data_IF_784021935739
#
_entry.id   IF_784021935739
#
_cell.length_a   1.000
_cell.length_b   1.000
_cell.length_c   1.000
_cell.angle_alpha   90.00
_cell.angle_beta   90.00
_cell.angle_gamma   90.00
#
_symmetry.space_group_name_H-M   'P 1'
#
loop_
_entity.id
_entity.type
_entity.pdbx_description
1 polymer ?
#
# COMPACT_ATOMS: atom_id res chain seq x y z
N UNK A 1 -50.48 -9.31 14.57
CA UNK A 1 -49.64 -10.28 14.35
C UNK A 1 -48.58 -9.94 12.89
N UNK A 2 -47.46 -9.25 13.04
CA UNK A 2 -46.85 -9.06 11.68
C UNK A 2 -46.08 -10.18 10.72
N UNK A 3 -46.29 -10.67 9.93
CA UNK A 3 -45.58 -11.72 8.86
C UNK A 3 -44.71 -11.22 8.99
N UNK A 4 -43.20 -11.96 9.68
CA UNK A 4 -42.18 -12.22 9.53
C UNK A 4 -41.40 -11.51 7.93
N UNK A 5 -41.08 -10.54 7.65
CA UNK A 5 -40.07 -10.08 6.45
C UNK A 5 -39.42 -11.13 6.40
N UNK A 6 -39.53 -12.29 5.39
CA UNK A 6 -38.54 -12.89 5.08
C UNK A 6 -37.44 -12.22 4.48
N UNK A 7 -36.40 -12.38 5.12
CA UNK A 7 -34.96 -11.61 4.57
C UNK A 7 -34.88 -12.47 2.93
N UNK A 8 -35.08 -12.18 2.21
CA UNK A 8 -34.99 -12.89 0.82
C UNK A 8 -33.63 -12.91 0.64
N UNK A 9 -32.36 -13.20 1.61
CA UNK A 9 -30.60 -13.83 0.84
C UNK A 9 -30.85 -13.91 -0.32
N UNK A 10 -30.13 -12.79 -1.22
CA UNK A 10 -30.13 -13.27 -2.61
C UNK A 10 -29.43 -14.01 -2.68
N UNK A 11 -30.56 -15.50 -3.43
CA UNK A 11 -29.43 -16.73 -3.55
C UNK A 11 -28.08 -16.42 -4.13
N UNK A 12 -27.67 -15.45 -5.11
CA UNK A 12 -26.15 -15.30 -5.08
C UNK A 12 -25.40 -14.83 -4.24
N UNK A 13 -25.82 -14.72 -2.65
CA UNK A 13 -24.96 -14.49 -1.69
C UNK A 13 -24.74 -15.86 -0.99
N UNK A 14 -24.99 -17.35 -1.31
CA UNK A 14 -24.74 -18.19 -1.49
C UNK A 14 -23.75 -19.14 -2.29
N UNK A 15 -24.05 -18.90 -3.28
CA UNK A 15 -23.08 -19.28 -4.33
C UNK A 15 -21.59 -19.13 -4.40
N UNK A 16 -20.97 -19.73 -3.36
CA UNK A 16 -19.71 -20.08 -3.26
C UNK A 16 -18.60 -20.48 -4.52
N UNK A 17 -19.35 -20.96 -5.10
CA UNK A 17 -18.90 -21.64 -6.59
C UNK A 17 -19.37 -20.27 -7.82
N UNK A 18 -17.79 -19.97 -8.35
CA UNK A 18 -17.88 -19.71 -9.17
C UNK A 18 -17.06 -20.48 -10.20
N UNK A 19 -17.69 -20.23 -11.54
CA UNK A 19 -17.65 -20.90 -12.84
C UNK A 19 -16.07 -20.85 -12.93
N UNK A 20 -15.65 -22.01 -12.97
CA UNK A 20 -13.97 -21.94 -13.51
C UNK A 20 -13.19 -21.06 -14.35
N UNK A 21 -13.85 -21.18 -15.40
CA UNK A 21 -13.49 -20.05 -16.20
C UNK A 21 -13.51 -18.65 -15.73
N UNK A 22 -14.25 -18.14 -15.07
CA UNK A 22 -14.41 -16.56 -14.53
C UNK A 22 -12.96 -16.39 -13.66
N UNK A 23 -12.93 -17.69 -12.84
CA UNK A 23 -11.31 -17.18 -12.08
C UNK A 23 -10.51 -17.29 -12.58
N UNK A 24 -10.64 -18.33 -13.92
CA UNK A 24 -9.31 -18.00 -15.02
C UNK A 24 -9.15 -16.61 -15.26
N UNK A 25 -10.83 -16.16 -16.29
CA UNK A 25 -9.71 -14.18 -16.44
C UNK A 25 -9.66 -13.56 -15.07
N UNK A 26 -10.12 -13.36 -14.27
CA UNK A 26 -9.87 -12.59 -13.14
C UNK A 26 -8.53 -12.99 -12.97
N UNK A 27 -7.78 -14.27 -12.69
CA UNK A 27 -6.48 -14.81 -12.73
C UNK A 27 -5.64 -13.87 -13.73
N UNK A 28 -6.21 -13.93 -15.13
CA UNK A 28 -5.12 -13.27 -16.22
C UNK A 28 -4.91 -11.94 -16.33
N UNK A 29 -6.30 -11.45 -15.86
CA UNK A 29 -6.53 -10.27 -15.53
C UNK A 29 -5.25 -9.35 -14.43
N UNK A 30 -5.61 -10.06 -13.41
CA UNK A 30 -4.40 -9.75 -12.16
C UNK A 30 -3.14 -9.88 -12.57
N UNK A 31 -2.78 -10.86 -13.33
CA UNK A 31 -1.43 -11.31 -13.47
C UNK A 31 -0.66 -10.51 -14.77
N UNK A 32 -1.73 -9.40 -15.94
CA UNK A 32 -1.07 -8.59 -16.54
C UNK A 32 -0.84 -7.25 -15.78
N UNK A 33 -2.13 -6.73 -15.21
CA UNK A 33 -1.95 -5.76 -13.72
C UNK A 33 -0.11 -6.22 -13.42
N UNK A 34 -0.40 -7.34 -12.70
CA UNK A 34 0.45 -7.32 -11.37
C UNK A 34 2.46 -7.27 -11.94
N UNK A 35 1.91 -8.19 -13.59
CA UNK A 35 2.94 -8.01 -14.41
C UNK A 35 3.67 -6.30 -15.00
N UNK A 36 2.36 -5.50 -15.51
CA UNK A 36 2.77 -4.43 -15.59
C UNK A 36 3.64 -3.58 -14.51
N UNK A 37 2.66 -3.63 -13.72
CA UNK A 37 2.90 -2.81 -12.10
C UNK A 37 5.03 -3.46 -11.58
N UNK A 38 4.88 -4.69 -12.23
CA UNK A 38 6.27 -4.93 -11.80
C UNK A 38 7.37 -4.26 -13.17
N UNK A 39 6.95 -4.28 -14.08
CA UNK A 39 7.86 -3.57 -15.13
C UNK A 39 8.14 -1.80 -14.26
N UNK A 40 7.21 -1.26 -14.14
CA UNK A 40 6.37 -0.11 -13.67
C UNK A 40 7.85 0.06 -12.43
N UNK A 41 7.49 -0.46 -11.51
CA UNK A 41 8.55 -0.52 -10.28
C UNK A 41 9.92 -1.06 -10.76
N UNK A 42 10.45 -1.32 -12.06
CA UNK A 42 11.54 -1.24 -12.28
C UNK A 42 12.09 0.20 -12.77
N UNK A 43 11.39 1.28 -13.06
CA UNK A 43 11.52 2.71 -13.87
C UNK A 43 12.03 3.74 -13.03
N UNK A 44 11.12 3.57 -11.58
CA UNK A 44 11.12 4.89 -10.99
C UNK A 44 12.28 4.52 -9.63
N UNK A 45 12.62 6.13 -9.41
CA UNK A 45 14.13 6.17 -8.55
C UNK A 45 13.52 6.28 -6.67
N UNK A 46 12.79 5.30 -6.48
CA UNK A 46 11.83 4.61 -5.51
C UNK A 46 13.18 3.97 -4.42
N UNK A 47 13.20 4.24 -3.74
CA UNK A 47 14.43 3.99 -2.18
C UNK A 47 14.21 2.78 -2.30
N UNK A 48 15.69 1.79 -2.82
CA UNK A 48 15.31 0.32 -2.69
C UNK A 48 14.49 -0.37 -1.80
N UNK A 49 14.62 -0.19 -0.37
CA UNK A 49 13.65 -0.49 0.77
C UNK A 49 12.08 -0.51 0.48
N UNK A 50 11.39 0.29 0.09
CA UNK A 50 10.22 0.26 -0.79
C UNK A 50 9.89 -0.47 -1.38
N UNK A 51 10.66 -0.59 -2.79
CA UNK A 51 10.92 -1.69 -3.96
C UNK A 51 10.45 -3.03 -3.46
N UNK A 52 11.88 -3.47 -2.52
CA UNK A 52 11.66 -4.71 -2.20
C UNK A 52 10.07 -4.98 -1.15
N UNK A 53 9.76 -4.12 -0.42
CA UNK A 53 8.32 -4.38 0.20
C UNK A 53 7.13 -4.53 -0.57
N UNK A 54 7.09 -3.61 -1.94
CA UNK A 54 6.26 -3.63 -2.63
C UNK A 54 6.44 -4.92 -3.55
N UNK A 55 7.64 -5.43 -3.96
CA UNK A 55 7.68 -6.94 -4.74
C UNK A 55 6.76 -8.02 -3.81
N UNK A 56 7.40 -8.08 -2.30
CA UNK A 56 6.67 -8.96 -1.84
C UNK A 56 5.73 -8.65 -1.92
N UNK A 57 5.04 -7.90 -1.03
CA UNK A 57 3.31 -7.78 -1.40
C UNK A 57 2.68 -7.78 -2.63
N UNK A 58 3.59 -7.62 -3.70
CA UNK A 58 2.72 -8.29 -5.21
C UNK A 58 2.87 -9.97 -5.21
N UNK A 59 3.97 -10.40 -4.38
CA UNK A 59 4.11 -11.89 -4.66
C UNK A 59 3.12 -12.34 -3.45
N UNK A 60 2.90 -12.37 -2.61
CA UNK A 60 1.94 -12.32 -1.84
C UNK A 60 1.10 -12.33 -1.95
N UNK A 61 0.41 -11.41 -2.62
CA UNK A 61 -0.66 -10.73 -2.98
C UNK A 61 -1.22 -11.77 -4.33
N UNK A 62 -0.41 -11.84 -5.01
CA UNK A 62 -0.30 -13.10 -6.32
C UNK A 62 -0.84 -14.70 -5.77
N UNK A 63 -0.15 -15.08 -4.64
CA UNK A 63 -0.52 -16.32 -4.41
C UNK A 63 -2.00 -16.06 -3.50
N UNK A 64 -2.07 -15.23 -2.51
CA UNK A 64 -3.58 -15.32 -2.22
C UNK A 64 -4.66 -14.97 -3.12
N UNK A 65 -4.36 -13.96 -3.71
CA UNK A 65 -5.46 -14.18 -5.47
C UNK A 65 -5.69 -16.09 -5.75
N UNK A 66 -4.44 -16.53 -6.29
CA UNK A 66 -4.42 -17.93 -6.58
C UNK A 66 -5.52 -18.75 -5.98
N UNK A 67 -4.99 -18.48 -4.18
CA UNK A 67 -5.77 -19.40 -3.36
C UNK A 67 -7.26 -19.09 -3.11
N UNK A 68 -7.16 -17.55 -3.44
CA UNK A 68 -8.82 -17.68 -3.35
C UNK A 68 -9.43 -18.07 -4.55
N UNK A 69 -8.82 -18.13 -5.91
CA UNK A 69 -9.68 -18.13 -7.27
C UNK A 69 -9.78 -19.49 -7.11
N UNK A 70 -8.66 -20.75 -6.69
CA UNK A 70 -8.97 -21.77 -6.12
C UNK A 70 -9.95 -22.53 -5.11
N UNK A 71 -9.97 -21.88 -4.29
CA UNK A 71 -11.11 -22.34 -3.14
C UNK A 71 -12.77 -21.78 -3.43
N UNK A 72 -12.24 -20.45 -4.64
CA UNK A 72 -13.92 -20.47 -5.47
C UNK A 72 -14.35 -21.17 -6.25
N UNK A 73 -13.36 -21.48 -7.21
CA UNK A 73 -13.77 -22.33 -8.63
C UNK A 73 -13.16 -23.53 -9.06
N UNK A 74 -12.71 -24.14 -7.77
CA UNK A 74 -12.43 -25.97 -8.21
C UNK A 74 -12.87 -26.44 -6.63
N UNK A 75 -12.70 -26.04 -5.84
CA UNK A 75 -13.07 -27.21 -4.27
C UNK A 75 -14.78 -26.85 -3.51
N UNK A 76 -15.23 -27.70 -4.10
CA UNK A 76 -16.77 -28.12 -3.70
C UNK A 76 -16.90 -28.19 -2.54
N UNK A 77 -17.80 -26.99 -1.67
CA UNK A 77 -17.73 -27.51 -0.14
C UNK A 77 -18.57 -28.38 0.40
N UNK A 78 -19.47 -28.87 -0.70
CA UNK A 78 -20.37 -30.10 0.12
C UNK A 78 -19.70 -31.14 -0.12
N UNK A 79 -18.51 -31.16 -0.88
CA UNK A 79 -17.80 -32.93 -1.13
C UNK A 79 -16.67 -32.83 -0.30
N UNK A 80 -16.08 -31.31 -0.63
CA UNK A 80 -14.61 -31.16 0.57
C UNK A 80 -14.59 -30.10 1.30
N UNK A 81 -15.17 -30.49 2.25
CA UNK A 81 -15.26 -29.51 3.27
C UNK A 81 -13.64 -29.04 4.15
N UNK A 82 -12.77 -29.86 4.63
CA UNK A 82 -12.05 -29.84 5.23
C UNK A 82 -10.80 -28.77 4.04
N UNK A 83 -10.54 -29.36 2.86
CA UNK A 83 -9.58 -28.71 2.23
C UNK A 83 -10.87 -27.10 1.82
N UNK A 84 -11.54 -26.89 1.45
CA UNK A 84 -12.16 -25.99 1.16
C UNK A 84 -12.03 -24.78 2.79
N UNK A 85 -12.27 -25.49 3.62
CA UNK A 85 -11.90 -24.52 5.13
C UNK A 85 -10.34 -24.05 5.09
N UNK A 86 -9.38 -25.11 5.38
CA UNK A 86 -8.05 -24.84 5.29
C UNK A 86 -7.84 -24.05 4.40
N UNK A 87 -8.53 -24.03 2.85
CA UNK A 87 -7.44 -23.06 1.96
C UNK A 87 -8.23 -21.79 1.90
N UNK A 88 -9.62 -21.00 2.50
CA UNK A 88 -10.51 -20.04 3.52
C UNK A 88 -8.73 -19.97 3.92
N UNK A 89 -8.80 -20.32 5.29
CA UNK A 89 -7.69 -19.97 6.47
C UNK A 89 -6.33 -19.90 6.09
N UNK A 90 -5.96 -19.88 4.90
CA UNK A 90 -5.13 -19.61 3.89
C UNK A 90 -4.80 -18.50 3.20
N UNK A 91 -6.25 -18.25 2.64
CA UNK A 91 -6.55 -16.84 1.93
C UNK A 91 -6.28 -15.46 3.15
N UNK A 92 -7.31 -15.80 4.14
CA UNK A 92 -7.76 -14.78 5.65
C UNK A 92 -6.11 -14.80 6.16
N UNK A 93 -5.51 -15.79 6.37
CA UNK A 93 -3.68 -15.51 6.45
C UNK A 93 -3.15 -14.64 6.35
N UNK A 94 -2.85 -15.24 4.16
CA UNK A 94 -2.65 -14.51 3.75
C UNK A 94 -2.79 -12.72 3.45
N UNK A 95 -4.25 -12.31 3.78
CA UNK A 95 -4.81 -11.09 3.87
C UNK A 95 -4.17 -10.38 5.07
N UNK A 96 -4.10 -11.13 6.03
CA UNK A 96 -3.59 -10.53 7.39
C UNK A 96 -2.29 -9.99 6.81
N UNK A 97 -0.90 -11.11 6.16
CA UNK A 97 0.30 -10.39 6.08
C UNK A 97 0.37 -9.92 5.16
N UNK A 98 -0.55 -8.98 3.92
CA UNK A 98 -0.96 -8.35 3.22
C UNK A 98 -0.84 -6.78 4.11
N UNK A 99 -2.15 -6.67 5.02
CA UNK A 99 -2.33 -5.89 5.89
C UNK A 99 -1.11 -5.42 7.06
N UNK A 100 -0.52 -6.15 7.24
CA UNK A 100 0.56 -6.00 8.42
C UNK A 100 1.82 -5.35 7.35
N UNK A 101 2.33 -6.08 5.90
CA UNK A 101 2.48 -5.56 5.03
C UNK A 101 2.59 -3.91 4.56
N UNK A 102 1.13 -4.23 4.42
CA UNK A 102 0.44 -2.32 4.20
C UNK A 102 0.70 -1.71 5.14
N UNK A 103 0.65 -2.10 6.33
CA UNK A 103 0.76 -0.79 7.53
C UNK A 103 2.57 -0.56 7.86
N UNK A 104 3.38 -1.57 7.76
CA UNK A 104 4.87 -1.54 7.53
C UNK A 104 5.29 -0.58 6.61
N UNK A 105 4.96 -0.65 5.27
CA UNK A 105 5.52 0.19 4.39
C UNK A 105 4.90 1.86 4.54
N UNK A 106 3.32 1.74 4.99
CA UNK A 106 2.86 3.36 5.35
C UNK A 106 3.81 3.62 6.47
N UNK A 107 4.15 2.92 7.46
CA UNK A 107 4.81 3.45 8.95
C UNK A 107 6.13 3.70 8.07
N UNK A 108 6.92 2.88 7.33
CA UNK A 108 8.25 3.31 6.99
C UNK A 108 8.30 4.58 5.85
N UNK A 109 7.17 4.63 5.24
CA UNK A 109 6.41 6.23 4.26
C UNK A 109 6.62 7.23 5.37
N UNK A 110 6.05 7.37 5.78
CA UNK A 110 5.74 8.50 7.11
C UNK A 110 7.15 8.95 7.64
N UNK A 111 8.02 7.90 7.86
CA UNK A 111 9.07 8.01 9.01
C UNK A 111 10.21 8.56 7.92
N UNK A 112 10.18 7.88 6.98
CA UNK A 112 10.89 8.91 5.78
C UNK A 112 10.59 10.10 5.19
N UNK A 113 9.05 10.46 5.56
CA UNK A 113 8.55 11.57 5.06
C UNK A 113 9.19 12.64 6.45
N UNK A 114 9.37 12.45 7.49
CA UNK A 114 9.45 13.46 8.39
C UNK A 114 10.86 13.39 8.41
N UNK A 115 11.76 12.58 7.86
CA UNK A 115 13.47 13.06 7.74
C UNK A 115 13.66 13.90 6.81
N UNK A 116 12.57 13.85 5.78
CA UNK A 116 12.95 15.16 4.67
C UNK A 116 12.25 16.27 5.19
N UNK A 117 11.27 15.99 5.87
CA UNK A 117 11.22 17.19 6.31
C UNK A 117 11.97 18.10 6.88
N UNK A 118 12.94 17.64 8.24
CA UNK A 118 13.80 17.68 9.32
C UNK A 118 14.91 18.70 8.64
N UNK A 119 15.22 17.58 7.09
CA UNK A 119 16.39 18.31 6.59
C UNK A 119 15.76 19.38 5.84
N UNK A 120 14.82 19.95 5.17
CA UNK A 120 13.76 21.18 4.44
C UNK A 120 13.67 22.10 5.59
N UNK A 121 13.20 21.79 6.73
CA UNK A 121 13.60 22.75 7.64
C UNK A 121 14.62 23.07 8.23
N UNK A 122 15.77 22.23 8.67
CA UNK A 122 16.82 22.80 8.80
C UNK A 122 17.77 23.95 7.78
N UNK A 123 17.52 23.49 6.60
CA UNK A 123 18.07 24.27 5.50
C UNK A 123 17.40 25.63 5.25
N UNK A 124 16.12 25.42 5.46
CA UNK A 124 15.14 26.62 5.24
C UNK A 124 15.75 27.89 6.68
N UNK A 125 15.92 27.19 7.85
CA UNK A 125 16.50 28.10 8.70
C UNK A 125 17.73 28.28 8.51
N UNK A 126 18.34 27.67 7.91
CA UNK A 126 19.83 28.18 7.61
C UNK A 126 20.13 29.23 6.55
N UNK A 127 18.80 29.13 5.61
CA UNK A 127 19.12 30.16 4.75
C UNK A 127 18.27 31.43 5.33
N UNK A 128 17.66 31.28 6.27
CA UNK A 128 16.50 32.53 6.78
C UNK A 128 17.66 33.23 8.23
N UNK A 129 18.66 32.68 8.16
CA UNK A 129 20.10 32.93 9.13
C UNK A 129 20.63 33.56 7.94
N UNK A 130 21.38 32.89 7.26
CA UNK A 130 22.15 34.09 6.27
C UNK A 130 21.44 34.83 5.56
N UNK A 131 20.12 35.09 5.43
CA UNK A 131 19.34 36.10 4.87
C UNK A 131 19.61 37.09 5.93
N UNK A 132 19.22 36.96 7.39
CA UNK A 132 19.27 37.73 8.21
C UNK A 132 20.68 38.65 8.44
N UNK A 133 21.54 37.68 8.50
CA UNK A 133 23.14 38.06 8.78
C UNK A 133 23.33 39.17 7.46
N UNK A 134 23.02 38.85 6.42
CA UNK A 134 23.46 39.67 5.33
C UNK A 134 22.53 41.16 5.42
N UNK A 135 21.34 41.11 5.90
CA UNK A 135 21.22 42.60 6.34
C UNK A 135 21.40 43.09 7.42
N UNK A 136 21.88 42.03 8.59
CA UNK A 136 21.97 43.02 9.68
C UNK A 136 23.75 43.80 9.29
N UNK A 137 24.45 43.36 8.31
CA UNK A 137 25.55 43.81 8.17
C UNK A 137 25.39 45.01 7.38
N UNK A 138 24.06 45.39 6.95
CA UNK A 138 23.77 46.75 6.43
C UNK A 138 23.77 47.53 6.72
N UNK A 139 23.12 47.75 8.07
CA UNK A 139 22.60 48.43 8.95
C UNK A 139 23.40 48.99 10.10
N UNK A 140 24.93 49.51 9.84
CA UNK A 140 25.81 50.35 10.42
C UNK A 140 25.83 51.12 9.72
N UNK A 141 25.29 52.46 9.61
CA UNK A 141 24.92 53.79 9.47
C UNK A 141 26.58 54.10 10.00
N UNK A 142 27.70 54.50 9.06
CA UNK A 142 29.16 55.10 9.44
C UNK A 142 28.68 56.68 9.47
N UNK A 143 27.97 56.69 11.09
CA UNK A 143 28.19 58.47 11.08
C UNK A 143 28.24 58.01 13.06
N UNK A 144 29.14 58.82 13.58
CA UNK A 144 30.27 60.08 13.25
C UNK A 144 31.83 59.88 13.22
N UNK A 145 32.32 59.68 12.69
CA UNK A 145 33.37 60.32 12.68
C UNK A 145 33.82 61.28 11.58
N UNK A 146 33.41 62.27 11.42
CA UNK A 146 33.35 63.84 11.31
C UNK A 146 32.89 64.66 12.13
N UNK A 147 33.55 64.91 13.00
CA UNK A 147 33.68 66.27 13.72
C UNK A 147 34.82 66.65 14.77
N UNK A 148 35.75 66.26 14.20
CA UNK A 148 37.65 66.93 15.06
C UNK A 148 37.04 68.94 14.05
#
# INVERSE_FOLDING_TARGET
>A
MNPGSSIQIPWFLGQTHLPGWTTCIALAIAAIAGGWYWRRLRRGSVPMIRRRLRRASLVIGGGVLVAAAAAAGWIDPDVDQIPYIVTWGGVVLGLLVLVILSLVDAFVSIRLHQRSLDRRLVRDTLRIREAMDREGIGSRPDREADDA
#
